data_IF_316019558710
#
_entry.id   IF_316019558710
#
_cell.length_a   1.000
_cell.length_b   1.000
_cell.length_c   1.000
_cell.angle_alpha   90.00
_cell.angle_beta   90.00
_cell.angle_gamma   90.00
#
_symmetry.space_group_name_H-M   'P 1'
#
loop_
_entity.id
_entity.type
_entity.pdbx_description
1 polymer ?
#
# COMPACT_ATOMS: atom_id res chain seq x y z
N UNK A 1 -13.05 12.57 43.12
CA UNK A 1 -11.80 12.04 42.14
C UNK A 1 -12.45 11.05 42.16
N UNK A 2 -12.17 10.00 40.97
CA UNK A 2 -12.14 8.90 40.56
C UNK A 2 -10.98 7.84 40.49
N UNK A 3 -11.03 7.01 41.17
CA UNK A 3 -10.08 6.04 41.42
C UNK A 3 -9.95 5.31 40.38
N UNK A 4 -8.52 5.83 39.94
CA UNK A 4 -8.09 4.90 38.76
C UNK A 4 -7.96 3.92 39.23
N UNK A 5 -8.64 2.52 38.80
CA UNK A 5 -8.62 1.67 38.80
C UNK A 5 -7.61 0.68 37.96
N UNK A 6 -6.25 0.49 38.47
CA UNK A 6 -5.17 -0.32 37.76
C UNK A 6 -5.84 -1.67 37.02
N UNK A 7 -6.63 -1.88 35.98
CA UNK A 7 -7.01 -2.76 35.37
C UNK A 7 -6.30 -4.36 35.76
N UNK A 8 -6.38 -4.96 36.27
CA UNK A 8 -6.01 -6.41 36.33
C UNK A 8 -5.05 -7.12 34.93
N UNK A 9 -3.94 -7.09 34.76
CA UNK A 9 -3.47 -7.85 33.92
C UNK A 9 -4.04 -9.32 33.31
N UNK A 10 -4.41 -9.75 31.94
CA UNK A 10 -5.06 -10.84 31.53
C UNK A 10 -4.25 -11.87 31.85
N UNK A 11 -4.46 -13.56 32.28
CA UNK A 11 -3.54 -14.38 32.26
C UNK A 11 -2.87 -14.58 30.49
N UNK A 12 -2.45 -15.37 30.36
CA UNK A 12 -2.23 -15.58 28.79
C UNK A 12 -3.41 -16.43 28.22
N UNK A 13 -3.82 -16.04 27.31
CA UNK A 13 -5.28 -16.68 26.63
C UNK A 13 -6.17 -16.76 27.33
N UNK A 14 -6.45 -15.98 28.46
CA UNK A 14 -7.93 -15.80 28.69
C UNK A 14 -8.31 -14.38 29.04
N UNK A 15 -8.69 -14.03 27.54
CA UNK A 15 -8.96 -12.84 27.58
C UNK A 15 -10.69 -12.83 27.24
N UNK A 16 -11.17 -11.92 27.55
CA UNK A 16 -12.82 -12.01 27.67
C UNK A 16 -13.04 -10.87 26.49
N UNK A 17 -13.27 -11.19 25.06
CA UNK A 17 -13.68 -10.53 24.32
C UNK A 17 -14.85 -10.17 24.26
N UNK A 18 -14.86 -8.86 23.87
CA UNK A 18 -16.12 -7.85 22.93
C UNK A 18 -15.61 -8.13 21.73
N UNK A 19 -17.05 -8.03 20.77
CA UNK A 19 -16.91 -7.76 19.15
C UNK A 19 -17.37 -6.89 18.73
N UNK A 20 -17.09 -5.69 18.19
CA UNK A 20 -17.73 -4.86 17.24
C UNK A 20 -17.20 -5.00 15.92
N UNK A 21 -18.35 -5.24 15.26
CA UNK A 21 -18.28 -5.25 13.58
C UNK A 21 -17.99 -4.02 13.11
N UNK A 22 -17.01 -4.04 11.94
CA UNK A 22 -16.78 -2.70 11.47
C UNK A 22 -17.51 -2.46 10.42
N UNK A 23 -16.97 -1.51 9.37
CA UNK A 23 -17.49 -1.01 8.00
C UNK A 23 -17.44 -1.76 6.97
N UNK A 24 -16.52 -2.74 6.88
CA UNK A 24 -15.73 -3.60 5.89
C UNK A 24 -16.54 -5.23 6.26
N UNK A 25 -17.16 -5.43 5.15
CA UNK A 25 -17.69 -6.97 5.39
C UNK A 25 -16.04 -7.70 5.70
N UNK A 26 -16.72 -8.54 6.94
CA UNK A 26 -15.41 -9.11 7.99
C UNK A 26 -14.48 -8.52 8.63
N UNK A 27 -14.64 -6.93 8.57
CA UNK A 27 -13.83 -6.37 9.57
C UNK A 27 -14.79 -6.20 11.01
N UNK A 28 -13.62 -6.88 12.00
CA UNK A 28 -13.80 -7.26 13.27
C UNK A 28 -12.84 -6.71 13.94
N UNK A 29 -13.44 -6.07 14.70
CA UNK A 29 -12.28 -5.41 16.28
C UNK A 29 -12.65 -6.35 17.42
N UNK A 30 -11.63 -6.41 18.17
CA UNK A 30 -12.29 -6.88 19.71
C UNK A 30 -11.07 -6.33 20.63
N UNK A 31 -11.95 -5.67 21.47
CA UNK A 31 -11.03 -5.40 22.58
C UNK A 31 -11.58 -6.09 23.87
N UNK A 32 -10.48 -6.31 25.12
CA UNK A 32 -10.26 -6.86 26.33
C UNK A 32 -10.77 -6.04 27.32
N UNK A 33 -12.01 -6.53 27.70
CA UNK A 33 -13.27 -5.69 29.06
C UNK A 33 -11.71 -5.97 30.39
N UNK A 34 -10.97 -6.63 30.26
CA UNK A 34 -10.27 -6.67 31.48
C UNK A 34 -8.95 -6.28 31.18
N UNK A 35 -8.03 -6.43 29.98
CA UNK A 35 -6.65 -5.46 29.73
C UNK A 35 -6.65 -4.51 28.64
N UNK A 36 -7.87 -4.30 28.24
CA UNK A 36 -7.72 -3.48 27.04
C UNK A 36 -6.98 -3.52 25.67
N UNK A 37 -6.34 -4.56 25.50
CA UNK A 37 -6.07 -5.70 24.34
C UNK A 37 -6.66 -5.06 23.33
N UNK A 38 -6.48 -4.55 22.17
CA UNK A 38 -7.46 -4.55 21.02
C UNK A 38 -6.48 -5.71 19.90
N UNK A 39 -7.67 -5.91 18.79
CA UNK A 39 -7.46 -6.77 18.27
C UNK A 39 -8.22 -6.57 16.60
N UNK A 40 -7.64 -6.12 15.42
CA UNK A 40 -8.35 -5.95 14.34
C UNK A 40 -8.14 -6.97 13.39
N UNK A 41 -9.38 -7.37 12.60
CA UNK A 41 -8.93 -7.98 10.94
C UNK A 41 -9.65 -7.50 10.30
N UNK A 42 -9.25 -7.29 9.05
CA UNK A 42 -9.95 -5.82 8.34
C UNK A 42 -9.42 -6.61 6.86
N UNK A 43 -10.09 -7.16 6.61
CA UNK A 43 -10.00 -7.80 4.95
C UNK A 43 -10.93 -6.22 4.16
N UNK A 44 -10.40 -5.60 3.98
CA UNK A 44 -11.05 -4.84 2.99
C UNK A 44 -10.72 -5.27 1.72
N UNK A 45 -12.39 -5.03 1.18
CA UNK A 45 -11.83 -5.28 -0.99
C UNK A 45 -11.84 -4.08 -1.21
N UNK A 46 -10.81 -4.40 -1.59
CA UNK A 46 -9.74 -3.30 -2.64
C UNK A 46 -10.05 -3.47 -4.00
N UNK A 47 -10.31 -2.19 -4.20
CA UNK A 47 -10.67 -2.08 -6.06
C UNK A 47 -8.87 -2.22 -6.26
N UNK A 48 -9.09 -1.96 -8.22
CA UNK A 48 -8.04 -1.81 -8.71
C UNK A 48 -6.89 -0.64 -8.60
N UNK A 49 -5.80 -0.97 -8.86
CA UNK A 49 -4.95 -0.03 -8.83
C UNK A 49 -5.23 0.76 -9.82
N UNK A 50 -4.98 2.68 -9.58
CA UNK A 50 -4.72 3.15 -10.84
C UNK A 50 -3.28 4.57 -10.40
N UNK A 51 -2.85 5.11 -10.98
CA UNK A 51 -2.33 6.32 -10.97
C UNK A 51 -2.86 7.43 -10.54
N UNK A 52 -2.06 7.52 -9.33
CA UNK A 52 -2.87 9.42 -8.63
C UNK A 52 -3.20 10.53 -9.29
N UNK A 53 -2.20 10.21 -10.41
CA UNK A 53 -2.46 11.42 -11.94
C UNK A 53 -1.67 11.39 -12.97
N UNK A 54 -2.13 11.82 -13.85
CA UNK A 54 -1.48 11.55 -14.89
C UNK A 54 0.14 12.17 -15.45
N UNK A 55 0.24 13.10 -14.32
CA UNK A 55 2.11 13.46 -14.65
C UNK A 55 2.56 11.92 -12.88
N UNK A 56 2.11 11.66 -12.26
CA UNK A 56 2.78 10.84 -11.33
C UNK A 56 2.49 9.65 -11.34
N UNK A 57 3.78 8.78 -11.22
CA UNK A 57 3.41 7.23 -11.09
C UNK A 57 3.36 6.39 -9.75
N UNK A 58 2.82 7.16 -8.70
CA UNK A 58 2.05 6.78 -7.35
C UNK A 58 0.97 6.18 -7.79
N UNK A 59 0.90 4.85 -7.40
CA UNK A 59 -0.31 4.00 -7.16
C UNK A 59 -1.01 4.24 -6.55
N UNK A 60 -2.48 4.40 -6.70
CA UNK A 60 -3.65 3.99 -5.29
C UNK A 60 -4.74 3.71 -5.87
N UNK A 61 -5.21 3.08 -4.60
CA UNK A 61 -6.53 2.07 -4.80
C UNK A 61 -7.34 2.56 -3.86
N UNK A 62 -8.77 2.32 -4.09
CA UNK A 62 -9.37 2.52 -2.85
C UNK A 62 -10.64 1.18 -2.45
N UNK A 63 -10.64 1.36 -1.26
CA UNK A 63 -11.64 0.13 -0.83
C UNK A 63 -13.19 0.33 -1.23
N UNK A 64 -13.66 -0.96 -1.76
CA UNK A 64 -15.39 -0.72 -2.40
C UNK A 64 -16.46 -0.36 -1.60
N UNK A 65 -16.08 -0.74 -0.33
CA UNK A 65 -17.22 -0.52 0.66
C UNK A 65 -17.05 0.96 1.49
N UNK A 66 -15.61 0.52 1.92
CA UNK A 66 -15.77 2.22 3.12
C UNK A 66 -14.98 3.30 2.61
N UNK A 67 -14.44 2.95 1.23
CA UNK A 67 -13.49 4.26 0.64
C UNK A 67 -12.32 4.51 1.11
N UNK A 68 -11.70 4.03 1.59
CA UNK A 68 -10.69 4.45 2.28
C UNK A 68 -9.83 4.42 1.42
N UNK A 69 -8.30 4.76 1.28
CA UNK A 69 -7.36 5.22 0.37
C UNK A 69 -6.19 4.34 0.54
N UNK A 70 -5.75 3.57 0.07
CA UNK A 70 -4.51 3.02 0.22
C UNK A 70 -3.27 3.30 -0.82
N UNK A 71 -2.70 3.98 -0.41
CA UNK A 71 -1.02 4.50 -1.14
C UNK A 71 0.16 3.01 -1.43
N UNK A 72 0.20 2.66 -3.04
CA UNK A 72 0.64 1.34 -3.13
C UNK A 72 2.18 2.15 -3.80
N UNK A 73 2.73 1.30 -4.07
CA UNK A 73 4.16 1.35 -5.03
C UNK A 73 4.27 2.68 -6.11
N UNK A 74 5.50 3.08 -5.93
CA UNK A 74 5.82 4.18 -7.35
C UNK A 74 6.55 3.18 -8.15
N UNK A 75 5.59 3.20 -9.72
CA UNK A 75 5.77 2.38 -10.38
C UNK A 75 6.15 2.88 -11.70
N UNK A 76 7.08 3.17 -12.61
CA UNK A 76 7.57 3.30 -13.61
C UNK A 76 7.29 2.51 -14.65
N UNK A 77 6.59 3.13 -15.89
CA UNK A 77 6.77 2.66 -16.76
C UNK A 77 7.76 3.29 -18.33
N UNK A 78 8.77 2.33 -17.91
CA UNK A 78 10.42 2.86 -18.61
C UNK A 78 10.04 2.15 -20.12
N UNK A 79 10.51 2.67 -21.24
CA UNK A 79 10.47 2.50 -22.35
C UNK A 79 11.58 3.26 -23.08
N UNK A 80 12.61 3.07 -24.07
CA UNK A 80 13.59 3.34 -24.62
C UNK A 80 12.95 4.50 -25.46
N UNK A 81 13.55 5.55 -25.40
CA UNK A 81 13.00 7.04 -26.05
C UNK A 81 13.72 7.17 -27.40
N UNK A 82 13.43 7.22 -29.00
CA UNK A 82 13.97 7.47 -29.71
C UNK A 82 14.51 9.32 -30.37
N UNK A 83 13.80 9.76 -29.18
CA UNK A 83 14.03 11.50 -28.63
C UNK A 83 14.84 11.69 -27.79
N UNK A 84 14.93 11.00 -27.14
CA UNK A 84 15.81 11.61 -25.82
C UNK A 84 17.28 10.65 -26.21
N UNK A 85 18.26 11.37 -25.95
CA UNK A 85 20.14 10.79 -25.32
C UNK A 85 20.62 11.20 -24.37
N UNK A 86 21.73 10.04 -24.15
CA UNK A 86 22.78 10.86 -23.05
C UNK A 86 23.64 11.88 -23.53
N UNK A 87 24.95 11.99 -23.03
CA UNK A 87 26.07 12.91 -23.32
C UNK A 87 26.60 11.77 -24.24
N UNK A 88 26.42 10.71 -24.72
CA UNK A 88 27.41 9.72 -25.65
C UNK A 88 26.61 9.31 -26.95
N UNK A 89 25.22 10.13 -27.27
CA UNK A 89 24.33 10.17 -27.80
C UNK A 89 23.55 8.83 -28.22
N UNK A 90 23.56 7.85 -27.07
CA UNK A 90 22.84 6.95 -26.89
C UNK A 90 21.24 6.75 -26.14
N UNK A 91 20.32 6.82 -26.89
CA UNK A 91 18.93 6.42 -26.27
C UNK A 91 18.58 6.21 -25.08
N UNK A 92 17.43 6.73 -24.22
CA UNK A 92 17.65 7.02 -22.68
C UNK A 92 16.28 6.45 -22.62
N UNK A 93 16.16 5.82 -21.39
CA UNK A 93 14.69 5.42 -20.55
C UNK A 93 13.79 6.47 -20.01
N UNK A 94 12.54 6.41 -20.89
CA UNK A 94 11.65 7.38 -20.37
C UNK A 94 10.15 6.80 -19.83
N UNK A 95 9.90 7.50 -18.49
CA UNK A 95 8.69 7.13 -18.38
C UNK A 95 7.50 7.24 -19.35
N UNK A 96 6.44 6.42 -19.33
CA UNK A 96 5.73 6.29 -20.56
C UNK A 96 4.38 6.77 -20.20
N UNK A 97 4.59 7.17 -18.96
CA UNK A 97 3.35 7.95 -17.58
C UNK A 97 3.85 9.33 -17.67
N UNK A 98 5.07 9.50 -16.55
CA UNK A 98 5.34 10.89 -15.65
C UNK A 98 6.41 11.54 -16.97
N UNK A 99 6.60 10.73 -17.95
CA UNK A 99 7.90 11.18 -18.72
C UNK A 99 9.36 11.61 -18.22
N UNK A 100 9.09 11.50 -16.84
CA UNK A 100 10.37 11.25 -16.06
C UNK A 100 11.67 10.53 -17.27
N UNK A 101 13.00 10.85 -16.85
CA UNK A 101 13.87 10.48 -17.61
C UNK A 101 14.81 9.43 -16.78
N UNK A 102 14.84 8.31 -17.04
CA UNK A 102 15.64 6.99 -15.73
C UNK A 102 17.06 7.25 -16.09
N UNK A 103 18.09 7.26 -15.50
CA UNK A 103 19.56 6.36 -15.65
C UNK A 103 19.43 5.06 -16.19
N UNK A 104 20.07 4.66 -17.05
CA UNK A 104 20.26 3.37 -17.34
C UNK A 104 20.37 1.99 -16.77
N UNK A 105 20.85 2.20 -15.28
CA UNK A 105 21.00 1.33 -14.39
C UNK A 105 19.14 0.38 -13.87
N UNK A 106 18.65 1.71 -13.72
CA UNK A 106 16.89 1.80 -13.24
C UNK A 106 15.84 0.70 -14.19
N UNK A 107 16.70 1.10 -15.89
CA UNK A 107 16.02 0.57 -16.58
C UNK A 107 16.37 -1.14 -17.11
N UNK A 108 17.98 -1.52 -16.74
CA UNK A 108 18.51 -2.38 -16.98
C UNK A 108 17.87 -3.54 -16.15
N UNK A 109 17.71 -3.02 -14.86
CA UNK A 109 16.41 -3.72 -13.55
C UNK A 109 15.09 -4.20 -14.42
N UNK A 110 14.93 -3.21 -15.24
CA UNK A 110 12.92 -3.58 -15.49
C UNK A 110 13.65 -4.66 -16.80
N UNK A 111 14.11 -4.25 -18.01
CA UNK A 111 14.46 -5.29 -18.81
C UNK A 111 14.87 -6.73 -18.24
N UNK A 112 15.90 -7.06 -17.34
CA UNK A 112 16.24 -7.99 -17.05
C UNK A 112 15.15 -8.84 -16.00
N UNK A 113 14.06 -8.43 -15.89
CA UNK A 113 13.05 -9.16 -14.90
C UNK A 113 11.55 -9.15 -15.73
N UNK A 114 12.20 -9.19 -17.57
CA UNK A 114 10.56 -8.84 -18.19
C UNK A 114 11.10 -10.20 -19.46
N UNK A 115 12.79 -10.70 -19.76
CA UNK A 115 13.09 -11.21 -20.73
C UNK A 115 13.15 -13.10 -20.31
N UNK A 116 12.67 -13.41 -18.85
CA UNK A 116 12.05 -14.37 -18.93
C UNK A 116 10.72 -14.91 -17.86
N UNK A 117 9.85 -15.31 -19.11
CA UNK A 117 8.60 -15.93 -19.92
C UNK A 117 8.61 -16.15 -21.14
#
# INVERSE_FOLDING_TARGET
MFRNSKKKPCRKGTHVWEWERGRCPGEETRRCGRCEQKEAYDPHTWGVWQYESPMTCQQLRYCLVCFEKEVGALIHKWSLSPYYFDENNIPIFVCTHCKETGASEEADRYLMSHEYT
#
